data_IF_099841403872
#
_entry.id   IF_099841403872
#
_cell.length_a   1.000
_cell.length_b   1.000
_cell.length_c   1.000
_cell.angle_alpha   90.00
_cell.angle_beta   90.00
_cell.angle_gamma   90.00
#
_symmetry.space_group_name_H-M   'P 1'
#
loop_
_entity.id
_entity.type
_entity.pdbx_description
1 polymer ?
#
# COMPACT_ATOMS: atom_id res chain seq x y z
N UNK A 1 24.83 -66.42 0.19
CA UNK A 1 24.33 -66.02 -0.65
C UNK A 1 23.14 -65.91 -0.92
N UNK A 2 22.71 -66.63 -0.85
CA UNK A 2 21.17 -67.50 -1.44
C UNK A 2 20.68 -67.01 0.56
N UNK A 3 20.84 -67.18 1.41
CA UNK A 3 20.30 -67.08 2.43
C UNK A 3 19.88 -65.70 3.28
N UNK A 4 21.57 -64.37 2.42
CA UNK A 4 21.41 -63.59 2.73
C UNK A 4 20.59 -62.57 1.31
N UNK A 5 20.15 -62.70 0.74
CA UNK A 5 18.74 -62.32 -0.03
C UNK A 5 17.87 -62.57 0.38
N UNK A 6 17.43 -63.62 0.94
CA UNK A 6 15.87 -64.52 1.37
C UNK A 6 16.16 -63.44 2.24
N UNK A 7 16.77 -63.70 3.58
CA UNK A 7 16.81 -62.27 4.83
C UNK A 7 16.36 -61.21 4.48
N UNK A 8 17.49 -60.25 3.43
CA UNK A 8 16.73 -59.20 3.21
C UNK A 8 15.60 -58.72 1.86
N UNK A 9 14.97 -59.97 1.54
CA UNK A 9 13.28 -60.13 0.84
C UNK A 9 12.82 -59.84 1.82
N UNK A 10 12.78 -60.98 3.14
CA UNK A 10 11.90 -60.77 4.31
C UNK A 10 11.45 -59.73 4.93
N UNK A 11 12.76 -58.99 5.23
CA UNK A 11 12.98 -57.62 5.85
C UNK A 11 12.17 -56.47 4.93
N UNK A 12 12.30 -56.73 3.56
CA UNK A 12 11.54 -55.62 2.77
C UNK A 12 9.94 -56.14 2.63
N UNK A 13 9.67 -57.47 2.86
CA UNK A 13 8.18 -57.77 2.48
C UNK A 13 7.74 -57.51 3.71
N UNK A 14 8.02 -57.83 5.06
CA UNK A 14 7.82 -57.11 6.42
C UNK A 14 7.48 -55.94 6.38
N UNK A 15 8.83 -54.59 5.81
CA UNK A 15 8.84 -53.45 5.97
C UNK A 15 7.25 -53.03 4.92
N UNK A 16 7.32 -53.84 4.13
CA UNK A 16 6.14 -53.00 3.05
C UNK A 16 4.48 -53.40 3.47
N UNK A 17 4.36 -54.62 4.29
CA UNK A 17 3.25 -54.69 5.38
C UNK A 17 2.87 -54.19 5.96
N UNK A 18 4.00 -53.18 6.87
CA UNK A 18 3.97 -52.67 7.63
C UNK A 18 3.66 -51.11 7.40
N UNK A 19 4.16 -51.04 5.86
CA UNK A 19 4.08 -49.57 5.40
C UNK A 19 2.48 -49.45 4.40
N UNK A 20 1.61 -50.37 3.91
CA UNK A 20 1.01 -50.62 3.36
C UNK A 20 -0.57 -50.75 4.59
N UNK A 21 -0.16 -51.51 5.95
CA UNK A 21 -0.99 -51.61 6.93
C UNK A 21 -0.74 -50.36 7.62
N UNK A 22 -0.17 -49.52 7.76
CA UNK A 22 -0.09 -48.11 8.15
C UNK A 22 -1.11 -47.41 7.45
N UNK A 23 -0.14 -47.14 6.04
CA UNK A 23 -1.70 -46.61 4.65
C UNK A 23 -2.98 -46.68 5.24
N UNK A 24 -3.74 -48.48 5.14
CA UNK A 24 -4.52 -48.78 5.79
C UNK A 24 -5.56 -47.92 7.00
N UNK A 25 -4.57 -47.65 7.72
CA UNK A 25 -5.19 -47.12 8.99
C UNK A 25 -5.34 -45.60 8.51
N UNK A 26 -4.39 -45.45 8.06
CA UNK A 26 -4.54 -43.64 7.75
C UNK A 26 -5.96 -43.56 6.62
N UNK A 27 -5.91 -44.18 6.04
CA UNK A 27 -6.87 -43.79 5.05
C UNK A 27 -8.52 -44.16 5.44
N UNK A 28 -9.02 -44.96 6.46
CA UNK A 28 -9.87 -45.39 7.54
C UNK A 28 -10.12 -44.15 8.46
N UNK A 29 -9.58 -43.06 8.29
CA UNK A 29 -9.63 -41.36 9.20
C UNK A 29 -10.07 -40.35 8.39
N UNK A 30 -10.39 -40.40 7.34
CA UNK A 30 -10.39 -39.80 6.15
C UNK A 30 -12.10 -40.00 5.21
N UNK A 31 -13.16 -40.46 6.63
CA UNK A 31 -13.90 -40.75 5.70
C UNK A 31 -14.75 -39.82 7.00
N UNK A 32 -15.90 -38.38 5.92
CA UNK A 32 -16.82 -37.71 5.76
C UNK A 32 -17.33 -37.13 7.32
N UNK A 33 -16.41 -36.16 8.20
CA UNK A 33 -16.77 -35.51 8.06
C UNK A 33 -17.31 -34.45 7.56
N UNK A 34 -18.58 -34.49 7.19
CA UNK A 34 -19.05 -32.83 6.92
C UNK A 34 -19.06 -31.68 8.06
N UNK A 35 -17.79 -31.48 7.93
CA UNK A 35 -17.66 -29.76 8.85
C UNK A 35 -18.96 -29.38 7.83
N UNK A 36 -20.12 -29.28 8.56
CA UNK A 36 -20.98 -28.03 8.92
C UNK A 36 -19.58 -26.99 9.18
N UNK A 37 -20.01 -25.85 8.24
CA UNK A 37 -19.53 -24.71 8.28
C UNK A 37 -20.58 -24.18 9.74
N UNK A 38 -20.22 -24.35 10.53
CA UNK A 38 -20.57 -23.88 12.29
C UNK A 38 -19.42 -22.51 11.67
N UNK A 39 -19.47 -21.48 10.38
CA UNK A 39 -18.84 -20.43 10.62
C UNK A 39 -19.71 -19.85 12.57
N UNK A 40 -18.96 -20.44 13.06
CA UNK A 40 -19.07 -19.49 14.67
C UNK A 40 -18.64 -18.04 14.32
N UNK A 41 -19.60 -17.37 14.39
CA UNK A 41 -20.44 -16.11 13.89
C UNK A 41 -19.55 -15.05 14.61
N UNK A 42 -18.02 -15.37 14.61
CA UNK A 42 -16.50 -14.29 15.03
C UNK A 42 -16.95 -13.19 13.76
N UNK A 43 -17.80 -12.39 14.00
CA UNK A 43 -18.06 -11.00 12.71
C UNK A 43 -17.02 -10.96 12.62
N UNK A 44 -17.02 -10.70 10.64
CA UNK A 44 -15.80 -10.50 10.09
C UNK A 44 -15.43 -8.94 10.68
N UNK A 45 -13.63 -8.48 10.42
CA UNK A 45 -13.45 -7.49 10.88
C UNK A 45 -13.75 -6.52 9.77
N UNK A 46 -14.37 -5.35 10.42
CA UNK A 46 -14.51 -4.19 9.73
C UNK A 46 -14.46 -2.62 10.45
N UNK A 47 -14.19 -1.54 9.92
CA UNK A 47 -14.22 -0.65 10.31
C UNK A 47 -14.55 0.00 11.72
N UNK A 48 -15.39 -0.46 12.04
CA UNK A 48 -15.84 -0.48 13.75
C UNK A 48 -15.22 -1.02 15.29
N UNK A 49 -14.19 -1.57 14.07
CA UNK A 49 -13.40 -2.49 15.35
C UNK A 49 -12.23 -2.18 15.49
N UNK A 50 -11.99 -1.26 14.62
CA UNK A 50 -10.74 -0.22 15.00
C UNK A 50 -11.41 1.05 15.69
N UNK A 51 -9.96 1.70 15.98
CA UNK A 51 -9.72 2.99 16.89
C UNK A 51 -8.59 3.31 16.72
N UNK A 52 -9.09 4.37 16.55
CA UNK A 52 -7.99 5.17 15.19
C UNK A 52 -7.15 6.54 16.59
N UNK A 53 -5.43 6.41 16.96
CA UNK A 53 -5.33 7.06 17.73
C UNK A 53 -4.30 7.95 16.75
N UNK A 54 -5.02 9.09 16.46
CA UNK A 54 -3.94 10.49 15.37
C UNK A 54 -3.18 10.85 16.30
N UNK A 55 -1.75 11.19 16.10
CA UNK A 55 -1.05 11.79 16.53
C UNK A 55 -0.70 13.38 15.97
N UNK A 56 -1.24 14.23 16.98
CA UNK A 56 -0.69 15.59 16.60
C UNK A 56 -0.47 16.29 17.56
N UNK A 57 -0.44 18.00 16.69
CA UNK A 57 -0.15 18.75 17.95
C UNK A 57 -1.10 19.95 17.44
N UNK A 58 -1.79 20.92 18.41
CA UNK A 58 -2.36 21.96 18.50
C UNK A 58 -2.22 23.22 17.59
N UNK A 59 -1.10 23.35 17.11
CA UNK A 59 0.20 24.12 16.45
C UNK A 59 0.18 23.69 15.17
N UNK A 60 -0.12 22.56 14.95
CA UNK A 60 0.08 22.13 13.28
C UNK A 60 -1.00 21.64 12.94
N UNK A 61 -2.06 20.98 13.76
CA UNK A 61 -3.30 21.00 13.30
C UNK A 61 -4.39 21.48 12.41
N UNK A 62 -4.28 22.72 12.74
CA UNK A 62 -5.17 23.58 11.64
C UNK A 62 -4.39 23.91 10.03
N UNK A 63 -3.03 23.15 9.61
CA UNK A 63 -3.07 23.08 8.67
C UNK A 63 -3.23 21.82 8.49
N UNK A 64 -3.07 20.90 9.13
CA UNK A 64 -3.16 19.53 8.54
C UNK A 64 -4.31 18.63 8.79
N UNK A 65 -5.38 19.50 9.59
CA UNK A 65 -6.72 18.14 9.38
C UNK A 65 -7.22 18.03 8.07
N UNK A 66 -6.89 18.76 7.34
CA UNK A 66 -7.15 19.01 5.53
C UNK A 66 -6.95 17.37 5.54
N UNK A 67 -5.98 17.08 5.78
CA UNK A 67 -5.70 15.71 5.48
C UNK A 67 -6.39 14.64 5.92
N UNK A 68 -6.24 14.41 7.73
CA UNK A 68 -7.93 13.71 8.66
C UNK A 68 -9.02 14.15 7.47
N UNK A 69 -9.56 15.01 7.09
CA UNK A 69 -10.92 15.18 6.49
C UNK A 69 -11.41 14.62 5.18
N UNK A 70 -9.81 14.18 4.46
CA UNK A 70 -10.12 13.42 3.58
C UNK A 70 -10.50 11.75 3.39
N UNK A 71 -10.30 10.91 4.71
CA UNK A 71 -10.51 9.68 4.90
C UNK A 71 -11.46 9.62 6.22
N UNK A 72 -11.37 10.49 6.87
CA UNK A 72 -12.23 10.22 8.17
C UNK A 72 -13.55 10.79 7.70
N UNK A 73 -14.26 9.98 8.49
CA UNK A 73 -15.73 9.27 7.95
C UNK A 73 -16.84 9.90 9.67
N UNK A 74 -17.50 10.35 9.93
CA UNK A 74 -18.35 10.64 11.43
C UNK A 74 -19.41 10.08 11.46
N UNK A 75 -19.33 9.12 12.33
CA UNK A 75 -20.12 8.20 12.94
C UNK A 75 -19.82 6.66 11.94
N UNK A 76 -18.91 6.86 11.43
CA UNK A 76 -18.64 5.11 11.11
C UNK A 76 -16.65 5.11 11.54
N UNK A 77 -15.80 6.02 11.46
CA UNK A 77 -15.00 5.70 11.76
C UNK A 77 -14.82 5.94 13.28
N UNK A 78 -14.01 5.25 14.07
CA UNK A 78 -14.07 5.88 15.61
C UNK A 78 -12.35 6.08 16.14
N UNK A 79 -11.90 7.12 17.18
CA UNK A 79 -11.07 7.57 17.56
C UNK A 79 -10.80 8.52 17.62
N UNK A 80 -9.48 9.06 18.17
CA UNK A 80 -9.28 10.39 18.34
C UNK A 80 -8.19 10.93 18.02
N UNK A 81 -7.80 12.51 17.92
CA UNK A 81 -6.86 13.45 17.55
C UNK A 81 -6.07 13.43 19.12
N UNK A 82 -5.02 13.07 19.07
CA UNK A 82 -4.29 13.20 20.56
C UNK A 82 -3.04 14.14 20.34
N UNK A 83 -3.74 15.73 20.89
CA UNK A 83 -3.12 16.50 20.96
C UNK A 83 -1.88 17.07 22.20
N UNK A 84 -1.29 17.65 22.09
CA UNK A 84 -0.26 18.22 23.17
C UNK A 84 -0.97 19.31 24.18
N UNK A 85 -1.63 19.96 23.84
CA UNK A 85 -2.93 20.67 24.38
C UNK A 85 -4.08 20.65 24.04
N UNK A 86 -4.83 22.33 24.54
CA UNK A 86 -6.28 22.62 23.96
C UNK A 86 -5.83 23.34 22.92
N UNK A 87 -6.54 22.87 21.72
CA UNK A 87 -6.46 23.53 19.95
C UNK A 87 -7.18 25.04 20.78
N UNK A 88 -6.23 26.18 20.44
CA UNK A 88 -6.26 27.50 20.69
C UNK A 88 -6.77 27.99 19.15
N UNK A 89 -6.33 26.89 17.74
CA UNK A 89 -5.89 27.68 16.38
C UNK A 89 -7.21 27.54 15.88
N UNK A 90 -8.38 27.15 16.50
CA UNK A 90 -10.10 26.95 15.87
C UNK A 90 -10.95 28.84 16.61
N UNK A 91 -9.74 29.33 17.21
CA UNK A 91 -10.44 30.56 18.28
C UNK A 91 -11.23 30.25 18.80
N UNK A 92 -12.82 30.59 19.22
CA UNK A 92 -13.72 30.77 19.70
C UNK A 92 -14.76 30.18 18.68
N UNK A 93 -14.48 29.31 18.02
CA UNK A 93 -15.20 28.24 16.74
C UNK A 93 -15.12 26.98 17.79
N UNK A 94 -16.23 26.50 17.18
CA UNK A 94 -16.59 25.31 18.12
C UNK A 94 -15.75 23.88 17.14
N UNK A 95 -15.19 22.38 17.25
CA UNK A 95 -14.67 21.57 16.95
C UNK A 95 -15.41 21.63 16.08
N UNK A 96 -15.26 21.07 14.79
CA UNK A 96 -15.79 20.92 13.88
C UNK A 96 -16.52 19.79 13.56
N UNK A 97 -17.86 19.06 13.58
CA UNK A 97 -18.11 17.78 13.91
C UNK A 97 -17.64 16.97 12.53
N UNK A 98 -16.99 17.18 11.48
CA UNK A 98 -16.44 16.53 10.07
C UNK A 98 -14.52 16.19 10.53
N UNK A 99 -14.67 16.97 12.04
CA UNK A 99 -13.02 16.04 12.20
C UNK A 99 -13.25 15.55 13.12
N UNK A 100 -11.95 14.49 13.09
CA UNK A 100 -11.82 13.30 14.06
C UNK A 100 -12.58 13.95 16.00
N UNK A 101 -13.02 13.64 17.05
CA UNK A 101 -12.81 13.98 18.33
C UNK A 101 -11.56 14.03 18.67
N UNK A 102 -10.99 15.28 19.55
CA UNK A 102 -9.61 15.29 20.24
C UNK A 102 -9.77 14.84 21.50
N UNK A 103 -8.69 14.61 22.07
CA UNK A 103 -8.03 14.09 23.52
C UNK A 103 -6.44 15.22 23.38
N UNK A 104 -6.22 15.60 24.61
CA UNK A 104 -5.49 15.88 25.63
C UNK A 104 -4.22 15.17 25.71
N UNK A 105 -3.55 14.44 25.39
CA UNK A 105 -2.09 14.31 26.25
C UNK A 105 -1.95 13.97 27.26
N UNK A 106 -1.63 13.16 28.60
CA UNK A 106 -1.11 13.16 29.58
C UNK A 106 0.04 13.95 29.96
N UNK A 107 0.58 14.58 30.89
CA UNK A 107 1.86 15.18 31.07
C UNK A 107 2.90 14.31 31.15
N UNK A 108 4.11 14.51 30.46
CA UNK A 108 5.27 13.30 30.45
C UNK A 108 6.35 14.41 30.50
N UNK A 109 6.31 15.49 31.42
CA UNK A 109 7.69 15.64 31.98
C UNK A 109 8.38 14.79 32.59
N UNK A 110 8.00 14.23 33.41
CA UNK A 110 8.77 13.39 34.16
C UNK A 110 9.32 11.95 33.80
N UNK A 111 9.04 12.06 32.30
CA UNK A 111 9.84 10.94 31.55
C UNK A 111 11.39 11.33 31.24
N UNK A 112 11.92 10.84 31.28
CA UNK A 112 13.27 10.96 30.81
C UNK A 112 13.73 10.89 28.77
N UNK A 113 14.40 11.51 28.73
CA UNK A 113 14.30 12.16 27.25
C UNK A 113 16.09 12.65 26.81
N UNK A 114 16.82 11.93 26.45
CA UNK A 114 18.37 12.11 26.51
C UNK A 114 19.12 12.40 24.35
N UNK A 115 17.37 12.00 23.71
CA UNK A 115 18.39 12.46 22.36
C UNK A 115 18.18 14.05 22.25
N UNK A 116 19.46 14.19 21.54
CA UNK A 116 19.48 15.77 21.42
C UNK A 116 19.13 16.19 19.88
N UNK A 117 19.07 15.23 18.90
CA UNK A 117 18.86 15.22 17.76
C UNK A 117 16.98 15.03 17.23
N UNK A 118 16.77 14.74 18.45
CA UNK A 118 15.15 14.46 17.90
C UNK A 118 14.29 15.63 19.03
N UNK A 119 12.80 15.51 19.02
CA UNK A 119 11.68 15.88 19.84
C UNK A 119 11.43 15.24 20.93
N UNK A 120 11.19 15.84 21.93
CA UNK A 120 10.65 15.53 23.39
C UNK A 120 9.00 15.18 23.25
N UNK A 121 8.50 15.66 22.44
CA UNK A 121 7.12 15.07 21.99
C UNK A 121 6.88 13.84 21.41
N UNK A 122 8.08 13.08 20.88
CA UNK A 122 8.09 11.52 20.53
C UNK A 122 7.56 11.14 22.07
N UNK A 123 7.98 11.02 23.25
CA UNK A 123 7.13 10.31 24.71
C UNK A 123 6.34 10.27 24.39
N UNK A 124 5.12 11.57 24.13
CA UNK A 124 3.98 11.58 24.66
C UNK A 124 3.25 10.99 23.22
N UNK A 125 3.47 10.81 22.02
CA UNK A 125 3.80 10.05 20.60
C UNK A 125 3.42 8.55 21.08
N UNK A 126 4.48 7.87 21.51
CA UNK A 126 4.77 6.86 21.88
C UNK A 126 3.51 6.51 22.85
N UNK A 127 2.77 6.69 23.55
CA UNK A 127 1.71 6.83 24.63
C UNK A 127 0.48 7.00 23.80
N UNK A 128 0.29 7.17 22.68
CA UNK A 128 -1.44 7.68 22.52
C UNK A 128 -1.82 6.12 22.29
N UNK A 129 -1.42 4.89 21.98
CA UNK A 129 -1.91 3.58 21.68
C UNK A 129 -2.49 3.17 23.54
N UNK A 130 -1.50 3.56 24.57
CA UNK A 130 -1.97 3.49 25.34
C UNK A 130 -2.99 3.98 26.25
N UNK A 131 -2.71 5.36 25.58
CA UNK A 131 -4.35 6.43 26.33
C UNK A 131 -5.33 6.28 25.18
N UNK A 132 -5.51 5.90 24.42
CA UNK A 132 -6.28 5.25 23.37
C UNK A 132 -7.11 3.82 23.86
N UNK A 133 -6.31 3.04 24.40
CA UNK A 133 -6.62 2.03 25.33
C UNK A 133 -7.36 1.74 26.81
N UNK A 134 -6.73 2.91 27.05
CA UNK A 134 -7.53 3.40 28.74
C UNK A 134 -8.51 4.17 28.52
N UNK A 135 -9.20 4.26 27.47
CA UNK A 135 -10.55 5.02 27.04
C UNK A 135 -11.45 3.67 27.06
N UNK A 136 -11.56 1.86 27.36
CA UNK A 136 -11.86 1.77 27.37
C UNK A 136 -13.31 1.20 26.43
N UNK A 137 -12.84 1.30 25.19
CA UNK A 137 -13.94 1.16 24.50
C UNK A 137 -13.85 -0.01 23.90
N UNK A 138 -15.53 -0.80 23.63
CA UNK A 138 -15.56 -2.06 23.66
C UNK A 138 -15.76 -2.50 22.04
N UNK A 139 -15.61 -4.07 22.09
CA UNK A 139 -15.65 -4.74 20.73
C UNK A 139 -14.11 -3.73 19.95
N UNK A 140 -13.23 -3.43 20.18
CA UNK A 140 -11.76 -2.97 19.71
C UNK A 140 -10.91 -4.37 19.41
N UNK A 141 -10.53 -4.58 18.57
CA UNK A 141 -9.67 -5.67 17.65
C UNK A 141 -8.24 -4.90 17.43
N UNK A 142 -8.37 -4.08 16.84
CA UNK A 142 -6.97 -3.03 16.00
C UNK A 142 -7.20 -1.66 16.93
N UNK A 143 -5.86 -1.22 17.34
CA UNK A 143 -5.72 0.52 17.94
C UNK A 143 -4.75 0.72 16.30
N UNK A 144 -5.25 1.32 15.91
CA UNK A 144 -4.45 2.38 14.61
C UNK A 144 -3.60 3.24 14.83
N UNK A 145 -2.33 3.73 14.84
CA UNK A 145 -1.57 4.77 15.18
C UNK A 145 -1.52 5.69 13.66
N UNK A 146 -1.65 7.19 13.63
CA UNK A 146 -0.81 7.62 12.57
C UNK A 146 -0.53 8.92 12.68
N UNK A 147 0.16 9.14 11.98
CA UNK A 147 0.34 11.42 12.30
C UNK A 147 -0.89 11.81 11.63
N UNK A 148 -0.78 13.27 12.20
CA UNK A 148 -2.14 14.27 11.26
C UNK A 148 -2.04 14.19 10.71
N UNK A 149 -1.12 14.24 9.54
CA UNK A 149 -1.09 14.33 8.03
C UNK A 149 -1.15 13.15 7.56
N UNK A 150 -1.39 12.07 7.89
CA UNK A 150 -1.13 10.47 7.45
C UNK A 150 -3.09 10.26 6.73
N UNK A 151 -2.55 10.25 5.50
CA UNK A 151 -4.15 9.97 4.89
C UNK A 151 -4.09 8.27 4.51
N UNK A 152 -5.71 7.36 5.82
CA UNK A 152 -5.74 6.04 5.25
C UNK A 152 -6.95 6.09 4.44
N UNK A 153 -5.99 4.79 3.92
CA UNK A 153 -7.32 4.03 2.85
C UNK A 153 -7.96 2.95 3.62
N UNK A 154 -9.16 3.53 3.94
CA UNK A 154 -9.96 2.98 5.17
C UNK A 154 -10.66 1.51 5.08
N UNK A 155 -10.93 1.09 3.76
CA UNK A 155 -11.47 -0.36 3.59
C UNK A 155 -10.03 -1.11 3.12
N UNK A 156 -9.52 -0.42 2.42
CA UNK A 156 -7.85 -1.62 2.23
C UNK A 156 -7.22 -1.92 3.57
N UNK A 157 -7.55 -0.78 4.70
CA UNK A 157 -6.61 -1.38 5.99
C UNK A 157 -7.82 -2.38 6.87
N UNK A 158 -8.51 -2.15 6.71
CA UNK A 158 -9.59 -3.34 6.89
C UNK A 158 -9.77 -4.23 6.46
N UNK A 159 -9.45 -4.66 4.67
CA UNK A 159 -9.08 -5.43 3.90
C UNK A 159 -7.73 -6.26 4.29
N UNK A 160 -6.38 -5.44 4.57
CA UNK A 160 -5.41 -6.29 5.05
C UNK A 160 -5.49 -6.19 6.97
N UNK A 161 -6.29 -6.13 7.55
CA UNK A 161 -6.45 -6.32 9.43
C UNK A 161 -7.40 -7.66 9.33
N UNK A 162 -8.10 -8.02 8.55
CA UNK A 162 -9.32 -9.40 8.39
C UNK A 162 -8.50 -10.18 7.58
N UNK A 163 -7.20 -9.97 7.56
CA UNK A 163 -6.37 -11.45 7.02
C UNK A 163 -5.45 -11.93 8.41
N UNK A 164 -5.50 -11.21 9.54
CA UNK A 164 -5.18 -11.95 10.90
C UNK A 164 -6.17 -11.86 11.29
N UNK A 165 -5.97 -13.05 12.53
CA UNK A 165 -6.48 -13.65 13.86
C UNK A 165 -6.56 -12.05 14.90
N UNK A 166 -7.00 -11.62 15.10
CA UNK A 166 -7.31 -10.54 16.03
C UNK A 166 -7.34 -10.95 17.75
N UNK A 167 -7.46 -12.44 17.66
CA UNK A 167 -7.20 -12.52 18.87
C UNK A 167 -5.29 -13.31 19.05
N UNK A 168 -4.43 -12.97 18.22
CA UNK A 168 -3.43 -13.24 18.64
C UNK A 168 -2.21 -12.33 18.84
N UNK A 169 -1.72 -11.79 18.97
CA UNK A 169 -0.45 -10.53 18.94
C UNK A 169 0.38 -10.28 17.60
N UNK A 170 -0.23 -9.23 17.01
CA UNK A 170 0.01 -8.57 16.29
C UNK A 170 0.81 -7.32 16.29
N UNK A 171 1.85 -6.54 15.57
CA UNK A 171 2.13 -5.49 15.13
C UNK A 171 2.08 -5.21 13.54
N UNK A 172 1.68 -4.66 12.83
CA UNK A 172 1.80 -4.59 11.77
C UNK A 172 1.60 -3.19 11.18
N UNK A 173 2.34 -3.18 10.37
CA UNK A 173 3.11 -1.71 9.39
C UNK A 173 3.96 -1.38 8.23
N UNK A 174 4.92 -0.58 7.84
CA UNK A 174 5.42 -0.55 7.02
C UNK A 174 6.88 0.09 7.56
N UNK A 175 8.02 0.09 6.63
CA UNK A 175 9.06 0.59 7.16
C UNK A 175 9.13 1.87 6.08
N UNK A 176 10.25 2.40 6.00
CA UNK A 176 10.37 3.64 5.15
C UNK A 176 10.71 3.24 3.75
N UNK A 177 10.38 4.05 2.34
CA UNK A 177 10.84 4.06 1.61
C UNK A 177 12.58 4.10 1.13
N UNK A 178 13.06 4.93 2.08
CA UNK A 178 14.62 5.38 2.16
C UNK A 178 15.31 4.36 3.16
N UNK A 179 17.01 3.93 2.80
CA UNK A 179 17.61 2.97 3.14
C UNK A 179 18.05 4.13 4.65
N UNK A 180 18.52 4.59 4.45
CA UNK A 180 18.97 5.89 5.48
C UNK A 180 18.28 5.82 6.46
N UNK A 181 16.73 6.20 6.53
CA UNK A 181 15.87 6.02 7.98
C UNK A 181 15.89 4.97 8.24
N UNK A 182 15.42 3.75 7.74
CA UNK A 182 15.78 2.53 7.92
C UNK A 182 17.24 1.72 8.87
N UNK A 183 18.28 2.25 8.34
CA UNK A 183 19.11 2.42 8.85
C UNK A 183 19.34 3.10 10.53
N UNK A 184 19.34 4.25 10.38
CA UNK A 184 19.32 5.28 11.59
C UNK A 184 18.19 4.66 12.85
N UNK A 185 16.73 3.97 12.29
CA UNK A 185 15.64 3.97 13.60
C UNK A 185 15.75 2.19 13.02
N UNK A 186 15.42 1.67 12.52
CA UNK A 186 15.64 0.09 12.16
C UNK A 186 14.63 -0.72 11.21
N UNK A 187 14.77 -1.48 10.73
CA UNK A 187 14.45 -2.33 9.31
C UNK A 187 13.06 -3.20 10.59
N UNK A 188 13.21 -3.11 12.10
CA UNK A 188 12.19 -3.69 12.42
C UNK A 188 11.32 -3.23 13.38
N UNK A 189 10.97 -2.21 12.64
CA UNK A 189 10.16 -1.22 13.37
C UNK A 189 9.07 -0.75 12.12
N UNK A 190 7.94 -0.28 12.67
CA UNK A 190 6.85 -0.16 12.03
C UNK A 190 6.97 1.40 11.79
N UNK A 191 6.89 2.38 11.04
CA UNK A 191 7.07 4.04 11.11
C UNK A 191 5.85 4.31 10.96
N UNK A 192 5.77 5.60 12.16
CA UNK A 192 4.75 6.04 12.91
C UNK A 192 3.53 7.09 12.00
N UNK A 193 4.43 7.77 10.89
CA UNK A 193 3.88 8.36 10.12
C UNK A 193 3.08 7.24 9.10
N UNK A 194 3.98 6.40 8.43
CA UNK A 194 2.88 5.55 7.32
C UNK A 194 1.90 5.14 8.43
N UNK A 195 2.04 5.06 9.75
CA UNK A 195 1.06 4.09 10.29
C UNK A 195 1.25 2.75 10.55
N UNK A 196 0.57 2.43 11.61
CA UNK A 196 0.50 1.26 12.02
C UNK A 196 -0.65 0.33 13.15
N UNK A 197 -0.89 -0.87 13.17
CA UNK A 197 -1.84 -1.52 13.68
C UNK A 197 -1.07 -2.47 14.96
N UNK A 198 -1.85 -2.42 16.01
CA UNK A 198 -1.74 -3.06 17.06
C UNK A 198 -3.00 -3.73 17.49
N UNK A 199 -2.69 -5.21 17.09
CA UNK A 199 -4.16 -5.97 17.73
C UNK A 199 -4.69 -5.91 19.46
N UNK A 200 -5.57 -6.23 19.37
CA UNK A 200 -6.11 -5.97 21.11
C UNK A 200 -5.22 -6.38 22.26
N UNK A 201 -4.97 -7.72 22.06
CA UNK A 201 -3.76 -8.78 23.17
C UNK A 201 -2.54 -7.77 23.10
N UNK A 202 -2.28 -7.74 22.01
CA UNK A 202 -1.23 -6.98 21.94
C UNK A 202 -0.97 -5.89 22.55
N UNK A 203 -1.79 -4.78 22.24
CA UNK A 203 -2.39 -3.38 23.20
C UNK A 203 -2.48 -3.36 24.74
N UNK A 204 -2.71 -4.67 25.43
CA UNK A 204 -2.90 -4.93 25.86
C UNK A 204 -1.96 -5.16 27.46
N UNK A 205 -1.01 -6.11 26.63
CA UNK A 205 0.59 -5.91 27.08
C UNK A 205 1.17 -5.15 26.81
N UNK A 206 1.08 -4.28 26.03
CA UNK A 206 1.98 -3.25 25.42
C UNK A 206 2.15 -1.99 27.00
N UNK A 207 0.67 -1.42 27.25
CA UNK A 207 0.27 -0.84 27.77
C UNK A 207 0.08 -1.04 29.59
N UNK A 208 0.77 -2.35 29.79
CA UNK A 208 1.91 -2.67 31.17
C UNK A 208 3.03 -2.16 31.14
N UNK A 209 3.74 -1.66 30.23
CA UNK A 209 5.49 -2.01 30.43
C UNK A 209 5.69 -0.76 29.68
N UNK A 210 4.58 0.04 28.88
CA UNK A 210 5.36 1.06 27.89
C UNK A 210 5.84 2.38 28.84
N UNK A 211 5.59 2.50 29.89
CA UNK A 211 6.12 4.01 30.76
C UNK A 211 7.30 3.61 30.89
N UNK A 212 7.79 2.41 31.32
CA UNK A 212 8.83 2.02 32.08
C UNK A 212 9.82 1.57 30.80
N UNK A 213 9.29 1.00 29.89
CA UNK A 213 10.06 0.78 28.28
C UNK A 213 10.31 2.57 27.89
N UNK A 214 9.64 2.86 27.21
CA UNK A 214 9.88 4.39 26.83
C UNK A 214 11.18 4.98 27.91
N UNK A 215 11.21 5.41 29.20
CA UNK A 215 11.82 4.84 30.23
C UNK A 215 13.17 4.42 29.96
N UNK A 216 13.29 3.76 29.84
CA UNK A 216 14.74 2.61 29.50
C UNK A 216 14.84 3.35 28.12
N UNK A 217 14.37 3.31 27.15
CA UNK A 217 14.61 3.69 25.82
C UNK A 217 14.84 5.21 25.78
N UNK A 218 15.11 5.91 26.50
CA UNK A 218 14.96 7.46 27.01
C UNK A 218 15.98 8.05 25.71
N UNK A 219 17.07 7.23 25.20
CA UNK A 219 18.15 7.69 24.02
C UNK A 219 17.46 7.21 22.30
N UNK A 220 16.03 6.76 22.54
CA UNK A 220 15.61 6.67 21.16
C UNK A 220 14.88 8.04 20.77
N UNK A 221 15.26 8.51 19.68
CA UNK A 221 14.37 9.76 19.00
C UNK A 221 13.10 9.85 18.75
N UNK A 222 12.88 9.16 18.55
CA UNK A 222 11.23 8.95 17.52
C UNK A 222 10.23 8.55 18.18
N UNK A 223 8.85 8.33 17.78
CA UNK A 223 8.10 7.53 18.58
C UNK A 223 7.74 6.55 18.58
N UNK A 224 8.07 6.18 17.42
CA UNK A 224 7.81 4.70 16.85
C UNK A 224 9.10 3.95 16.93
N UNK A 225 10.62 4.21 17.25
CA UNK A 225 11.52 3.92 17.55
C UNK A 225 11.19 3.10 19.36
N UNK A 226 10.82 3.97 19.68
CA UNK A 226 10.15 3.96 21.82
C UNK A 226 9.35 2.75 21.16
N UNK A 227 8.13 2.96 20.70
CA UNK A 227 7.27 1.98 20.23
C UNK A 227 7.82 0.38 20.17
N UNK A 228 8.53 0.42 18.99
CA UNK A 228 9.03 -1.07 18.66
C UNK A 228 10.40 -1.34 19.61
N UNK A 229 10.88 -0.47 20.47
CA UNK A 229 11.83 -1.00 21.52
C UNK A 229 10.99 -1.55 22.25
N UNK A 230 9.27 -1.38 22.93
CA UNK A 230 8.91 -2.42 23.49
C UNK A 230 8.04 -3.35 23.03
N UNK A 231 8.09 -3.57 22.05
CA UNK A 231 7.32 -4.61 20.70
C UNK A 231 8.77 -5.30 21.02
N UNK A 232 9.90 -5.17 20.92
CA UNK A 232 11.18 -6.06 20.70
C UNK A 232 11.07 -6.78 22.53
N UNK A 233 10.99 -5.55 23.17
CA UNK A 233 10.61 -6.06 25.15
C UNK A 233 9.33 -7.28 25.41
N UNK A 234 8.30 -7.39 24.69
CA UNK A 234 7.20 -8.23 24.67
C UNK A 234 7.74 -9.37 23.84
N UNK A 235 8.75 -9.45 22.46
CA UNK A 235 9.28 -10.33 21.70
C UNK A 235 8.51 -9.93 20.51
N UNK A 236 7.69 -9.76 20.16
CA UNK A 236 6.62 -9.44 18.84
C UNK A 236 7.88 -8.87 17.75
N UNK A 237 7.67 -9.22 16.79
CA UNK A 237 8.25 -8.75 15.47
C UNK A 237 7.19 -8.08 14.93
N UNK A 238 7.76 -7.29 14.18
CA UNK A 238 7.38 -6.23 12.85
C UNK A 238 6.47 -7.40 11.84
N UNK A 239 5.07 -7.28 11.62
CA UNK A 239 4.47 -8.10 10.66
C UNK A 239 4.64 -6.83 9.18
N UNK A 240 5.60 -6.77 8.70
CA UNK A 240 5.77 -6.14 7.31
C UNK A 240 4.06 -5.65 6.08
N UNK A 241 3.46 -4.67 6.33
CA UNK A 241 2.49 -4.93 4.95
C UNK A 241 2.79 -3.51 4.36
N UNK A 242 3.37 -4.16 2.55
CA UNK A 242 3.78 -2.78 1.46
C UNK A 242 2.85 -1.73 1.75
N UNK A 243 1.54 -1.95 1.56
CA UNK A 243 0.51 -1.07 1.53
C UNK A 243 0.57 0.21 2.56
N UNK A 244 1.33 0.41 3.69
CA UNK A 244 2.01 1.27 4.62
C UNK A 244 2.78 2.05 3.81
N UNK A 245 2.64 3.41 3.38
CA UNK A 245 3.49 3.96 3.24
C UNK A 245 4.14 5.35 4.26
N UNK A 246 5.35 5.09 4.54
CA UNK A 246 6.00 6.44 5.15
C UNK A 246 6.27 7.61 4.11
N UNK A 247 6.39 7.27 3.03
CA UNK A 247 6.79 8.21 1.96
C UNK A 247 8.29 9.29 2.32
N UNK A 248 8.76 8.31 3.11
CA UNK A 248 10.15 9.74 3.40
C UNK A 248 11.30 9.88 2.12
N UNK A 249 10.29 10.73 1.17
CA UNK A 249 10.78 10.49 -0.16
C UNK A 249 10.33 12.45 -1.11
N UNK A 250 11.64 12.36 -1.33
CA UNK A 250 11.12 14.26 -1.71
C UNK A 250 11.00 14.16 -3.30
N UNK A 251 10.53 15.20 -3.77
CA UNK A 251 9.91 15.70 -5.18
C UNK A 251 8.81 15.11 -5.76
N UNK A 252 8.85 14.50 -7.26
CA UNK A 252 7.72 13.93 -7.73
C UNK A 252 8.06 12.10 -7.37
N UNK A 253 6.41 12.08 -6.67
CA UNK A 253 6.26 10.54 -6.27
C UNK A 253 5.11 9.98 -7.49
N UNK A 254 5.60 10.64 -8.65
CA UNK A 254 4.71 9.99 -9.91
C UNK A 254 5.27 8.54 -10.08
N UNK A 255 6.65 8.58 -9.82
CA UNK A 255 7.04 6.92 -10.36
C UNK A 255 6.80 6.20 -9.36
N UNK A 256 6.73 6.57 -8.17
CA UNK A 256 6.44 5.70 -7.36
C UNK A 256 5.03 5.09 -7.26
N UNK A 257 4.15 5.74 -7.14
CA UNK A 257 2.75 5.31 -7.17
C UNK A 257 2.21 4.49 -8.59
N UNK A 258 3.05 5.22 -9.58
CA UNK A 258 2.63 4.74 -10.71
C UNK A 258 2.93 3.06 -10.77
N UNK A 259 4.21 2.66 -10.32
CA UNK A 259 4.54 1.43 -10.11
C UNK A 259 4.57 0.71 -8.90
N UNK A 260 3.31 1.12 -7.78
CA UNK A 260 3.01 0.75 -6.67
C UNK A 260 2.89 -1.55 -6.43
N UNK A 261 3.65 -1.61 -5.62
CA UNK A 261 3.66 -2.85 -5.71
C UNK A 261 2.00 -3.57 -5.17
N UNK A 262 1.83 -4.52 -5.41
CA UNK A 262 0.64 -5.51 -5.89
C UNK A 262 0.30 -5.80 -4.24
N UNK A 263 -0.03 -5.11 -3.80
CA UNK A 263 -0.88 -5.01 -2.34
C UNK A 263 -2.22 -3.70 -2.35
N UNK A 264 -3.09 -4.10 -0.95
CA UNK A 264 -3.81 -2.75 -0.91
C UNK A 264 -3.14 -1.93 -0.87
N UNK A 265 -3.18 -0.36 -0.80
CA UNK A 265 -2.33 1.17 -0.71
C UNK A 265 -3.86 0.85 0.38
N UNK A 266 -2.52 1.64 1.86
CA UNK A 266 -3.30 1.26 3.48
C UNK A 266 -3.27 2.77 3.60
N UNK A 267 -2.01 3.29 3.32
CA UNK A 267 -1.91 4.86 4.26
C UNK A 267 -0.66 5.59 3.69
N UNK A 268 -0.61 6.79 3.12
CA UNK A 268 0.22 7.64 2.54
C UNK A 268 0.37 8.82 3.64
N UNK A 269 2.13 8.82 4.17
CA UNK A 269 2.36 10.06 4.54
C UNK A 269 3.38 11.09 4.20
N UNK A 270 3.37 12.14 4.65
CA UNK A 270 3.89 13.09 4.76
C UNK A 270 4.00 13.90 3.18
N UNK A 271 2.85 14.14 2.99
CA UNK A 271 2.05 14.54 1.54
C UNK A 271 2.83 15.77 1.12
N UNK A 272 2.93 16.72 2.48
CA UNK A 272 3.47 18.12 2.37
C UNK A 272 5.29 18.27 1.37
N UNK A 273 5.79 17.21 1.89
CA UNK A 273 7.32 17.36 1.13
C UNK A 273 7.66 16.41 -0.08
N UNK A 274 6.28 15.87 -0.73
CA UNK A 274 6.30 15.24 -1.76
C UNK A 274 5.64 16.72 -2.85
N UNK A 275 5.99 16.68 -4.06
CA UNK A 275 4.91 17.22 -5.36
C UNK A 275 3.83 17.09 -4.72
N UNK A 276 2.68 17.66 -5.31
CA UNK A 276 1.27 17.30 -5.47
C UNK A 276 1.01 15.78 -6.54
N UNK A 277 0.26 14.67 -5.97
CA UNK A 277 0.49 13.83 -6.47
C UNK A 277 -0.15 13.14 -8.14
N UNK A 278 -0.84 14.84 -8.31
CA UNK A 278 -1.33 15.14 -9.59
C UNK A 278 -0.69 16.38 -10.03
N UNK A 279 -0.18 16.70 -11.41
CA UNK A 279 0.64 17.68 -11.30
C UNK A 279 -0.60 19.21 -11.66
N UNK A 280 -0.40 20.63 -11.84
CA UNK A 280 -1.28 21.60 -11.59
C UNK A 280 -2.81 21.86 -10.62
N UNK A 281 -2.41 20.32 -9.72
CA UNK A 281 -3.07 20.61 -8.72
C UNK A 281 -2.63 21.24 -7.11
N UNK A 282 -3.29 21.81 -6.54
CA UNK A 282 -2.83 22.10 -4.69
C UNK A 282 -2.37 20.85 -4.07
N UNK A 283 -2.14 20.54 -2.81
CA UNK A 283 -1.54 18.73 -2.61
C UNK A 283 -2.86 18.21 -2.01
N UNK A 284 -3.53 19.13 -0.90
CA UNK A 284 -4.90 18.42 -0.74
C UNK A 284 -5.93 18.29 -1.97
N UNK A 285 -5.60 19.24 -3.36
CA UNK A 285 -6.75 18.73 -4.23
C UNK A 285 -6.43 17.30 -5.24
N UNK A 286 -5.14 17.28 -5.31
CA UNK A 286 -4.58 16.05 -5.77
C UNK A 286 -4.44 15.04 -5.13
N UNK A 287 -4.66 14.61 -3.92
CA UNK A 287 -4.72 14.00 -2.72
C UNK A 287 -6.57 13.20 -2.83
N UNK A 288 -7.36 14.16 -3.12
CA UNK A 288 -8.88 14.26 -3.30
C UNK A 288 -8.72 13.51 -4.27
N UNK A 289 -8.92 14.37 -5.41
CA UNK A 289 -9.21 13.13 -6.74
C UNK A 289 -8.75 12.14 -6.69
N UNK A 290 -7.14 11.82 -6.09
CA UNK A 290 -7.18 9.80 -5.95
C UNK A 290 -7.78 9.26 -4.93
N UNK A 291 -8.40 10.51 -4.17
CA UNK A 291 -9.39 9.27 -3.10
C UNK A 291 -11.30 9.48 -4.01
N UNK A 292 -11.16 10.25 -4.58
CA UNK A 292 -12.43 9.44 -5.44
C UNK A 292 -12.70 8.96 -6.16
N UNK A 293 -11.60 8.36 -7.03
CA UNK A 293 -11.01 7.00 -7.82
C UNK A 293 -11.23 5.76 -6.75
N UNK A 294 -10.43 6.18 -5.42
CA UNK A 294 -10.66 4.91 -4.67
C UNK A 294 -12.35 4.66 -3.89
N UNK A 295 -12.78 6.03 -4.07
CA UNK A 295 -14.17 5.20 -3.68
C UNK A 295 -15.14 4.60 -4.57
N UNK A 296 -14.44 4.45 -5.73
CA UNK A 296 -15.67 3.77 -6.37
C UNK A 296 -15.04 2.85 -6.62
N UNK A 297 -13.45 2.06 -6.70
CA UNK A 297 -13.06 0.82 -6.39
C UNK A 297 -12.02 0.82 -5.66
N UNK A 298 -12.06 0.46 -4.44
CA UNK A 298 -11.56 0.27 -3.48
C UNK A 298 -9.87 -0.72 -3.88
N UNK A 299 -10.59 -1.56 -3.54
CA UNK A 299 -9.18 -2.47 -4.09
C UNK A 299 -8.29 -2.25 -5.58
N UNK A 300 -8.85 -1.80 -6.40
CA UNK A 300 -7.64 -1.32 -7.36
C UNK A 300 -6.99 -0.03 -7.57
N UNK A 301 -7.17 0.58 -6.82
CA UNK A 301 -6.32 1.66 -5.96
C UNK A 301 -4.95 1.78 -6.40
N UNK A 302 -4.00 2.39 -7.58
CA UNK A 302 -2.92 2.07 -8.03
C UNK A 302 -2.04 0.68 -8.28
N UNK A 303 -3.41 0.12 -8.54
CA UNK A 303 -3.14 -1.08 -9.26
C UNK A 303 -2.36 -0.99 -10.46
N UNK A 304 -1.58 -1.57 -10.81
CA UNK A 304 -0.64 -1.33 -11.88
C UNK A 304 -0.83 -2.42 -12.74
N UNK A 305 -1.75 -2.16 -14.20
CA UNK A 305 -1.58 -2.74 -15.04
C UNK A 305 -1.19 -2.81 -16.57
N UNK A 306 -0.53 -4.12 -17.08
CA UNK A 306 0.28 -3.44 -18.33
C UNK A 306 -0.26 -4.33 -19.45
N UNK A 307 -0.37 -3.06 -20.43
CA UNK A 307 -1.58 -3.46 -21.73
C UNK A 307 -0.20 -3.26 -23.03
N UNK A 308 -0.17 -3.85 -23.98
CA UNK A 308 0.04 -3.84 -25.28
C UNK A 308 -0.71 -4.28 -26.65
N UNK A 309 0.26 -2.45 -27.33
CA UNK A 309 -0.64 -2.66 -28.39
C UNK A 309 0.45 -3.45 -29.64
N UNK A 310 0.57 -4.34 -30.03
CA UNK A 310 1.68 -4.95 -30.91
C UNK A 310 1.33 -4.23 -32.53
N UNK A 311 -0.38 -4.12 -32.86
CA UNK A 311 -0.27 -3.48 -33.87
C UNK A 311 0.91 -1.98 -34.37
N UNK A 312 1.05 -1.39 -32.97
CA UNK A 312 1.29 0.05 -33.23
C UNK A 312 2.52 0.40 -32.51
N UNK A 313 3.03 -1.07 -31.53
CA UNK A 313 4.52 -1.51 -30.84
C UNK A 313 4.65 -1.10 -30.06
N UNK A 314 3.37 -0.22 -28.77
CA UNK A 314 3.21 0.29 -28.00
C UNK A 314 3.00 -0.57 -26.62
N UNK A 315 3.40 0.03 -25.43
CA UNK A 315 3.12 -0.50 -24.28
C UNK A 315 2.38 0.70 -23.47
N UNK A 316 1.60 0.16 -22.76
CA UNK A 316 1.19 1.03 -21.91
C UNK A 316 1.01 0.61 -20.23
N UNK A 317 1.68 1.61 -19.13
CA UNK A 317 1.21 1.04 -17.79
C UNK A 317 0.03 1.69 -17.21
N UNK A 318 -0.69 1.13 -17.22
CA UNK A 318 -2.11 1.32 -15.99
C UNK A 318 -2.06 1.51 -14.42
N UNK A 319 -1.68 2.58 -13.78
CA UNK A 319 -1.71 2.57 -12.71
C UNK A 319 -3.72 3.19 -12.16
N UNK A 320 -4.26 2.44 -12.16
CA UNK A 320 -5.86 2.47 -11.97
C UNK A 320 -6.07 3.32 -10.39
N UNK A 321 -6.81 4.66 -11.27
CA UNK A 321 -7.23 5.58 -10.41
C UNK A 321 -6.36 6.66 -10.03
N UNK A 322 -4.82 6.81 -10.95
CA UNK A 322 -3.96 7.95 -10.55
C UNK A 322 -3.11 8.17 -11.92
N UNK A 323 -2.72 7.13 -12.76
CA UNK A 323 -1.90 7.81 -13.63
C UNK A 323 -1.46 6.88 -14.73
N UNK A 324 -1.67 7.23 -16.51
CA UNK A 324 -1.24 5.89 -17.49
C UNK A 324 -0.24 6.61 -18.07
N UNK A 325 1.09 5.53 -18.21
CA UNK A 325 1.94 5.62 -19.22
C UNK A 325 2.34 5.09 -20.18
N UNK A 326 1.81 5.97 -21.43
CA UNK A 326 2.37 5.19 -22.71
C UNK A 326 3.45 5.66 -23.62
N UNK A 327 4.11 4.02 -23.94
CA UNK A 327 5.67 4.34 -24.25
C UNK A 327 5.25 3.52 -25.66
N UNK A 328 5.78 4.83 -26.82
CA UNK A 328 5.55 4.54 -28.45
C UNK A 328 6.71 3.43 -28.93
N UNK A 329 6.73 2.25 -27.89
CA UNK A 329 8.07 1.22 -28.12
C UNK A 329 7.32 0.11 -27.15
N UNK A 330 7.81 -1.27 -27.34
CA UNK A 330 7.80 -2.66 -26.26
C UNK A 330 8.49 -2.23 -25.33
N UNK A 331 7.90 -2.38 -24.37
CA UNK A 331 9.01 -2.21 -22.97
C UNK A 331 8.85 -3.71 -22.59
N UNK A 332 9.74 -4.35 -21.83
CA UNK A 332 9.80 -5.54 -20.67
C UNK A 332 8.95 -5.02 -19.59
N UNK A 333 8.63 -6.15 -19.23
CA UNK A 333 7.43 -6.10 -17.65
C UNK A 333 8.51 -5.58 -17.15
N UNK A 334 10.04 -6.22 -16.77
CA UNK A 334 10.76 -5.94 -15.16
C UNK A 334 10.70 -4.33 -15.50
N UNK A 335 10.79 -3.90 -16.18
CA UNK A 335 10.98 -2.28 -16.66
C UNK A 335 10.21 -1.73 -16.37
N UNK A 336 8.90 -1.91 -16.94
CA UNK A 336 7.60 -0.96 -16.42
C UNK A 336 6.83 -1.28 -15.38
N UNK A 337 7.34 -2.61 -14.58
CA UNK A 337 7.11 -3.11 -13.08
C UNK A 337 8.37 -1.73 -12.38
N UNK A 338 9.28 -1.34 -13.00
CA UNK A 338 10.29 -0.97 -12.13
C UNK A 338 9.94 0.95 -11.87
N UNK A 339 9.46 1.24 -10.59
CA UNK A 339 9.75 3.00 -10.77
C UNK A 339 10.56 3.69 -11.24
N UNK A 340 10.00 4.39 -12.11
CA UNK A 340 11.25 5.72 -12.80
C UNK A 340 11.37 6.29 -11.69
N UNK A 341 12.93 7.24 -11.25
CA UNK A 341 13.48 7.58 -10.37
C UNK A 341 12.78 8.84 -10.21
N UNK A 342 11.62 9.53 -10.36
CA UNK A 342 11.01 10.47 -10.26
C UNK A 342 11.02 11.41 -8.79
N UNK A 343 11.78 11.16 -7.68
CA UNK A 343 11.69 10.94 -6.58
C UNK A 343 13.28 10.91 -5.39
N UNK A 344 13.66 12.02 -4.53
CA UNK A 344 14.50 11.13 -3.91
C UNK A 344 14.38 10.82 -3.01
N UNK A 345 15.48 10.04 -1.99
CA UNK A 345 15.26 9.98 -0.66
C UNK A 345 14.75 11.25 0.18
N UNK A 346 14.91 10.96 1.61
CA UNK A 346 14.68 11.69 2.84
C UNK A 346 16.13 12.75 2.70
N UNK A 347 16.93 12.01 2.82
CA UNK A 347 18.95 12.70 2.96
C UNK A 347 19.18 12.79 1.43
N UNK A 348 18.75 12.09 0.34
CA UNK A 348 18.85 13.39 -1.11
C UNK A 348 19.13 12.25 -2.31
N UNK A 349 19.64 12.54 -3.23
CA UNK A 349 19.43 12.03 -4.28
C UNK A 349 20.51 10.75 -4.62
N UNK A 350 21.77 10.46 -3.71
CA UNK A 350 22.89 9.34 -4.16
C UNK A 350 22.93 8.40 -2.79
N UNK A 351 21.50 8.10 -1.82
CA UNK A 351 21.23 7.16 -1.13
C UNK A 351 20.35 6.48 -1.70
N UNK A 352 20.20 5.39 -1.17
CA UNK A 352 19.43 3.99 -1.81
C UNK A 352 18.27 3.85 -1.19
N UNK A 353 17.33 3.76 -2.07
CA UNK A 353 15.71 2.77 -1.82
C UNK A 353 16.00 1.36 -1.49
N UNK A 354 14.92 1.42 -0.38
CA UNK A 354 14.73 -0.21 -0.36
C UNK A 354 13.99 -1.02 -1.15
N UNK A 355 13.90 -0.44 -2.59
CA UNK A 355 13.45 -1.33 -3.66
C UNK A 355 13.99 -0.48 -4.97
N UNK A 356 14.25 -1.06 -6.09
CA UNK A 356 14.67 -0.68 -7.24
C UNK A 356 14.04 0.51 -8.09
N UNK A 357 14.92 1.28 -8.51
CA UNK A 357 14.74 2.44 -9.53
C UNK A 357 14.72 2.29 -10.47
N UNK A 358 14.43 2.94 -11.60
CA UNK A 358 15.01 3.05 -13.26
C UNK A 358 15.10 4.35 -13.46
N UNK A 359 15.97 5.27 -14.05
CA UNK A 359 16.59 6.38 -14.37
C UNK A 359 15.09 7.41 -15.14
N UNK A 360 15.05 8.31 -14.41
CA UNK A 360 14.68 9.37 -15.70
C UNK A 360 15.19 10.30 -16.46
N UNK A 361 14.79 9.67 -17.99
CA UNK A 361 15.32 10.17 -18.79
C UNK A 361 15.35 11.83 -18.82
N UNK A 362 16.03 12.63 -19.51
CA UNK A 362 15.73 13.85 -19.57
C UNK A 362 15.56 14.14 -20.67
N UNK A 363 15.65 13.21 -22.09
CA UNK A 363 15.62 13.42 -23.24
C UNK A 363 13.87 12.98 -23.84
N UNK A 364 12.98 13.75 -24.61
CA UNK A 364 11.94 13.59 -24.40
C UNK A 364 11.48 12.42 -25.02
N UNK A 365 12.33 12.11 -25.86
CA UNK A 365 12.43 10.45 -26.97
C UNK A 365 12.12 9.23 -26.03
N UNK A 366 12.91 9.79 -24.93
CA UNK A 366 13.00 8.33 -23.82
C UNK A 366 12.19 8.66 -22.47
N UNK A 367 11.15 9.08 -22.74
CA UNK A 367 10.50 9.18 -21.49
C UNK A 367 8.69 8.97 -22.27
N UNK A 368 7.80 7.79 -21.10
CA UNK A 368 6.29 7.91 -21.53
C UNK A 368 5.35 9.15 -21.90
N UNK A 369 4.61 9.22 -22.51
CA UNK A 369 3.87 10.42 -22.30
C UNK A 369 2.79 9.97 -21.27
N UNK A 370 2.76 11.03 -20.22
CA UNK A 370 1.68 10.74 -18.96
C UNK A 370 0.67 11.44 -19.43
N UNK A 371 -0.21 10.59 -18.67
CA UNK A 371 -1.62 11.14 -18.51
C UNK A 371 -1.89 10.76 -16.74
N UNK A 372 -3.03 11.80 -16.50
CA UNK A 372 -3.10 11.80 -15.07
C UNK A 372 -4.98 11.46 -14.83
N UNK A 373 -5.29 11.09 -13.87
CA UNK A 373 -6.92 10.95 -13.46
C UNK A 373 -7.27 12.30 -13.94
N UNK A 374 -8.54 12.10 -14.47
CA UNK A 374 -9.88 13.28 -14.87
C UNK A 374 -10.49 12.99 -14.13
N UNK A 375 -11.55 11.86 -14.63
CA UNK A 375 -12.65 11.76 -14.13
C UNK A 375 -12.90 10.04 -14.17
N UNK A 376 -13.27 9.78 -12.87
CA UNK A 376 -14.16 8.37 -12.36
C UNK A 376 -15.64 8.24 -12.58
N UNK A 377 -16.13 7.29 -13.19
CA UNK A 377 -18.05 7.26 -13.34
C UNK A 377 -17.86 5.50 -13.22
N UNK A 378 -19.32 5.49 -12.78
CA UNK A 378 -19.36 4.20 -12.44
C UNK A 378 -20.50 3.85 -13.73
N UNK A 379 -20.32 2.73 -14.40
CA UNK A 379 -20.98 2.64 -15.69
C UNK A 379 -22.26 1.17 -14.69
N UNK A 380 -23.22 0.90 -15.69
CA UNK A 380 -24.01 0.08 -15.54
C UNK A 380 -23.71 -1.01 -15.50
N UNK A 381 -24.14 -2.00 -14.45
CA UNK A 381 -23.45 -3.21 -14.22
C UNK A 381 -22.42 -3.68 -13.25
N UNK A 382 -22.27 -2.51 -12.38
CA UNK A 382 -20.68 -3.05 -11.53
C UNK A 382 -18.98 -2.80 -12.19
N UNK A 383 -19.23 -2.07 -13.29
CA UNK A 383 -17.81 -1.76 -14.04
C UNK A 383 -17.76 0.13 -13.89
N UNK A 384 -16.09 0.39 -14.08
CA UNK A 384 -16.17 1.61 -13.66
C UNK A 384 -14.99 2.10 -14.85
N UNK A 385 -15.34 3.27 -15.18
CA UNK A 385 -14.78 3.53 -16.44
C UNK A 385 -13.75 5.29 -15.63
N UNK A 386 -12.71 5.29 -15.81
CA UNK A 386 -11.56 6.15 -15.96
C UNK A 386 -10.92 6.60 -16.61
N UNK A 387 -11.35 8.47 -16.76
CA UNK A 387 -10.31 9.14 -17.86
C UNK A 387 -9.12 9.40 -17.61
N UNK A 388 -8.31 9.95 -18.26
CA UNK A 388 -6.80 10.27 -17.66
C UNK A 388 -6.19 10.96 -18.92
N UNK A 389 -6.34 12.58 -18.52
CA UNK A 389 -6.05 13.44 -19.57
C UNK A 389 -4.30 13.54 -19.61
N UNK A 390 -3.43 14.59 -20.31
CA UNK A 390 -2.37 15.15 -20.42
C UNK A 390 -2.34 16.62 -19.64
N UNK A 391 -1.54 17.12 -18.62
CA UNK A 391 -1.50 17.87 -17.74
C UNK A 391 -0.43 19.12 -18.49
N UNK A 392 -1.18 19.48 -19.41
CA UNK A 392 -0.65 20.86 -20.27
C UNK A 392 0.53 20.55 -21.12
N UNK A 393 0.74 21.51 -22.67
CA UNK A 393 1.37 20.80 -23.31
C UNK A 393 3.31 21.83 -22.53
N UNK A 394 3.29 20.88 -21.49
CA UNK A 394 4.73 21.16 -20.68
C UNK A 394 5.61 20.41 -21.95
N UNK A 395 6.65 21.48 -22.52
CA UNK A 395 7.24 21.47 -23.18
C UNK A 395 8.46 20.54 -24.16
N UNK A 396 8.98 21.07 -25.40
CA UNK A 396 9.87 19.98 -25.86
C UNK A 396 9.05 18.33 -26.18
N UNK A 397 8.25 18.22 -26.84
CA UNK A 397 7.62 17.05 -27.48
C UNK A 397 8.56 16.37 -28.63
N UNK A 398 8.58 14.76 -28.78
CA UNK A 398 9.57 13.96 -29.57
C UNK A 398 9.14 14.21 -30.76
N UNK A 399 9.56 14.93 -31.61
CA UNK A 399 9.26 15.22 -32.47
C UNK A 399 9.73 14.10 -34.11
N UNK A 400 9.89 13.03 -33.58
CA UNK A 400 9.96 11.76 -34.24
C UNK A 400 8.56 11.07 -35.02
N UNK A 401 8.52 10.86 -35.85
CA UNK A 401 7.54 10.43 -36.89
C UNK A 401 6.99 9.17 -35.95
N UNK A 402 7.85 8.39 -35.40
CA UNK A 402 7.32 7.40 -34.62
C UNK A 402 6.52 7.80 -33.39
N UNK A 403 7.01 8.65 -32.81
CA UNK A 403 6.13 9.53 -31.75
C UNK A 403 5.00 10.01 -31.82
N UNK A 404 4.93 10.37 -33.35
CA UNK A 404 3.26 11.50 -33.68
C UNK A 404 2.24 10.76 -33.78
N UNK A 405 2.08 9.73 -33.89
CA UNK A 405 0.62 8.52 -33.62
C UNK A 405 0.54 8.95 -31.98
N UNK A 406 1.33 8.45 -31.32
CA UNK A 406 1.47 8.53 -29.95
C UNK A 406 0.95 9.71 -29.31
N UNK A 407 1.44 10.97 -29.57
CA UNK A 407 1.32 12.28 -28.86
C UNK A 407 0.02 12.67 -29.38
N UNK A 408 -0.72 12.15 -30.80
CA UNK A 408 -2.00 12.15 -30.71
C UNK A 408 -3.19 11.92 -30.05
N UNK A 409 -2.72 11.09 -29.45
CA UNK A 409 -3.62 10.59 -28.16
C UNK A 409 -3.81 11.57 -26.70
N UNK A 410 -4.97 12.67 -26.79
CA UNK A 410 -4.78 13.52 -25.74
C UNK A 410 -5.62 12.88 -24.01
N UNK A 411 -6.81 11.72 -24.81
CA UNK A 411 -7.37 10.82 -23.50
C UNK A 411 -6.81 9.42 -23.61
N UNK A 412 -6.50 9.17 -21.95
CA UNK A 412 -6.70 7.32 -22.41
C UNK A 412 -7.87 6.97 -21.51
N UNK A 413 -9.22 6.28 -21.73
CA UNK A 413 -10.32 5.76 -21.39
C UNK A 413 -9.52 4.39 -20.79
N UNK A 414 -9.67 3.89 -19.35
CA UNK A 414 -9.85 2.59 -19.04
C UNK A 414 -11.15 1.86 -18.32
N UNK A 415 -12.19 1.14 -18.61
CA UNK A 415 -12.72 0.16 -18.29
C UNK A 415 -12.52 -1.12 -17.46
N UNK A 416 -12.70 -1.19 -16.49
CA UNK A 416 -12.86 -2.31 -15.46
C UNK A 416 -13.95 -2.64 -14.22
N UNK A 417 -13.95 -3.93 -14.41
CA UNK A 417 -15.23 -4.21 -13.48
C UNK A 417 -14.46 -4.02 -12.28
N UNK A 418 -15.45 -4.09 -11.18
CA UNK A 418 -14.90 -3.74 -9.52
C UNK A 418 -14.00 -5.03 -9.06
N UNK A 419 -13.09 -4.55 -8.66
CA UNK A 419 -12.44 -5.36 -8.27
C UNK A 419 -12.71 -5.81 -6.67
N UNK A 420 -13.00 -7.27 -6.83
CA UNK A 420 -13.54 -7.80 -5.18
C UNK A 420 -12.47 -7.73 -4.09
N UNK A 421 -12.77 -7.12 -3.30
CA UNK A 421 -11.36 -7.39 -1.92
C UNK A 421 -10.95 -8.61 -1.47
N UNK A 422 -11.67 -9.68 -2.00
CA UNK A 422 -11.42 -10.98 -2.12
C UNK A 422 -9.57 -11.73 -2.09
N UNK A 423 -9.78 -10.61 -3.22
CA UNK A 423 -8.45 -10.90 -4.39
C UNK A 423 -7.05 -10.78 -3.12
N UNK A 424 -7.57 -9.83 -2.06
CA UNK A 424 -6.02 -9.27 -1.60
C UNK A 424 -6.22 -10.37 -0.15
N UNK A 425 -7.08 -11.24 0.49
CA UNK A 425 -6.89 -12.82 0.82
C UNK A 425 -6.42 -13.80 0.09
N UNK A 426 -5.97 -13.75 -1.24
CA UNK A 426 -5.15 -14.66 -1.75
C UNK A 426 -4.11 -13.96 -2.21
N UNK A 427 -3.20 -15.53 -2.90
CA UNK A 427 -1.90 -14.99 -3.60
C UNK A 427 -2.27 -13.81 -4.59
N UNK A 428 -1.17 -12.72 -4.50
CA UNK A 428 -1.84 -11.26 -5.76
C UNK A 428 -1.13 -11.94 -7.13
N UNK A 429 -1.95 -11.54 -8.07
CA UNK A 429 -1.46 -11.71 -9.01
C UNK A 429 -2.13 -10.23 -10.29
N UNK A 430 -1.51 -9.56 -10.84
CA UNK A 430 -1.47 -8.40 -12.04
C UNK A 430 -2.54 -9.22 -12.44
N UNK A 431 -3.67 -8.08 -12.97
CA UNK A 431 -4.74 -7.99 -13.88
C UNK A 431 -4.30 -7.85 -15.35
N UNK A 432 -4.98 -8.46 -16.18
CA UNK A 432 -4.49 -8.33 -18.41
C UNK A 432 -5.32 -7.61 -18.21
N UNK A 433 -4.58 -6.81 -19.18
CA UNK A 433 -5.24 -5.41 -19.83
C UNK A 433 -5.04 -5.69 -21.10
N UNK A 434 -6.26 -4.85 -21.99
CA UNK A 434 -6.01 -5.37 -23.54
C UNK A 434 -6.47 -3.76 -24.06
N UNK A 435 -5.33 -3.05 -25.34
CA UNK A 435 -5.84 -1.99 -25.55
C UNK A 435 -6.79 -2.85 -26.85
N UNK A 436 -8.09 -1.56 -26.99
CA UNK A 436 -9.21 -1.57 -27.95
C UNK A 436 -9.29 -0.76 -28.66
N UNK A 437 -8.69 -1.53 -30.15
CA UNK A 437 -8.71 -1.06 -31.36
C UNK A 437 -10.14 -0.36 -31.43
N UNK A 438 -9.99 0.27 -32.26
CA UNK A 438 -11.30 1.43 -33.05
C UNK A 438 -10.83 0.42 -34.34
N UNK A 439 -11.75 0.97 -34.88
CA UNK A 439 -12.05 0.33 -36.51
C UNK A 439 -11.70 1.15 -37.35
N UNK A 440 -11.07 2.24 -36.74
CA UNK A 440 -10.49 3.53 -37.74
C UNK A 440 -9.15 4.45 -37.06
N UNK A 441 -8.32 4.14 -37.89
CA UNK A 441 -6.95 4.15 -37.63
C UNK A 441 -6.62 6.41 -37.25
N UNK A 442 -6.25 6.43 -35.71
CA UNK A 442 -6.05 7.42 -35.19
C UNK A 442 -7.08 7.92 -34.83
N UNK A 443 -7.88 7.41 -33.48
CA UNK A 443 -8.45 8.24 -32.63
C UNK A 443 -7.75 8.69 -31.36
N UNK A 444 -8.35 9.99 -31.29
CA UNK A 444 -7.54 11.10 -30.29
C UNK A 444 -7.48 10.71 -28.66
N UNK A 445 -8.57 9.67 -28.56
CA UNK A 445 -9.12 8.59 -27.55
C UNK A 445 -8.10 7.14 -27.18
N UNK A 446 -7.47 6.67 -26.34
CA UNK A 446 -6.91 5.02 -26.46
C UNK A 446 -8.07 4.62 -25.25
N UNK A 447 -8.53 3.40 -26.29
CA UNK A 447 -9.88 2.85 -24.95
C UNK A 447 -8.63 1.45 -24.47
N UNK A 448 -9.31 1.51 -23.38
CA UNK A 448 -8.46 0.43 -22.91
C UNK A 448 -9.25 -0.60 -21.19
N UNK A 449 -9.24 -1.92 -21.70
CA UNK A 449 -9.88 -3.02 -20.89
C UNK A 449 -9.20 -3.74 -19.73
N UNK A 450 -9.30 -3.41 -18.31
CA UNK A 450 -8.78 -4.36 -17.58
C UNK A 450 -9.88 -5.61 -17.09
N UNK A 451 -9.10 -6.66 -17.17
CA UNK A 451 -10.01 -8.15 -16.54
C UNK A 451 -8.88 -8.76 -16.36
N UNK A 452 -9.41 -9.70 -15.56
CA UNK A 452 -9.19 -11.45 -14.93
C UNK A 452 -8.18 -11.47 -16.07
N UNK A 453 -6.94 -12.26 -15.67
CA UNK A 453 -6.40 -13.34 -16.37
C UNK A 453 -6.87 -14.34 -17.22
N UNK A 454 -6.89 -14.90 -18.07
CA UNK A 454 -7.64 -16.55 -18.24
C UNK A 454 -7.01 -17.71 -18.06
N UNK A 455 -6.88 -18.57 -17.94
CA UNK A 455 -6.37 -19.76 -17.53
C UNK A 455 -5.13 -19.81 -18.74
N UNK A 456 -3.76 -19.91 -17.58
CA UNK A 456 -2.45 -19.76 -18.59
C UNK A 456 -1.82 -18.75 -19.05
N UNK A 457 -3.11 -17.69 -19.30
CA UNK A 457 -2.42 -16.41 -20.10
C UNK A 457 -1.31 -15.62 -18.83
N UNK A 458 -0.26 -15.24 -19.45
CA UNK A 458 0.36 -14.40 -19.17
C UNK A 458 0.48 -12.81 -19.05
N UNK A 459 0.61 -12.00 -18.16
CA UNK A 459 0.23 -10.06 -18.41
C UNK A 459 1.19 -10.04 -19.54
N UNK A 460 2.01 -10.94 -20.43
CA UNK A 460 2.53 -10.38 -21.51
C UNK A 460 2.05 -11.46 -22.69
N UNK A 461 2.24 -10.51 -23.87
CA UNK A 461 1.73 -11.51 -24.97
C UNK A 461 3.67 -11.91 -25.46
N UNK A 462 3.42 -13.21 -26.34
CA UNK A 462 4.02 -13.74 -27.06
C UNK A 462 4.50 -12.82 -27.82
N UNK A 463 5.71 -11.84 -27.82
CA UNK A 463 6.50 -10.81 -28.58
C UNK A 463 7.26 -11.60 -29.64
N UNK A 464 6.21 -12.44 -30.65
CA UNK A 464 6.89 -12.76 -32.21
C UNK A 464 6.73 -10.97 -32.89
N UNK A 465 7.72 -10.71 -33.63
CA UNK A 465 7.48 -9.76 -34.66
C UNK A 465 6.68 -10.22 -35.76
N UNK A 466 6.13 -9.26 -36.68
CA UNK A 466 5.24 -9.81 -38.17
C UNK A 466 6.24 -10.83 -38.75
N UNK A 467 7.61 -11.29 -38.21
CA UNK A 467 8.27 -11.85 -39.03
C UNK A 467 8.84 -13.77 -38.34
N UNK A 468 8.35 -13.24 -37.24
CA UNK A 468 7.88 -14.79 -36.44
C UNK A 468 9.43 -14.52 -35.58
N UNK A 469 10.19 -13.64 -34.89
CA UNK A 469 11.22 -13.45 -34.68
C UNK A 469 11.02 -12.90 -33.01
N UNK A 470 11.55 -13.44 -31.64
CA UNK A 470 11.58 -12.88 -30.72
C UNK A 470 11.90 -11.37 -30.82
N UNK A 471 10.73 -10.87 -30.57
CA UNK A 471 10.68 -9.57 -30.33
C UNK A 471 11.65 -9.16 -29.66
N UNK A 472 13.06 -8.07 -30.25
CA UNK A 472 14.39 -7.36 -29.68
C UNK A 472 13.46 -6.61 -29.13
N UNK A 473 13.72 -6.75 -27.48
CA UNK A 473 13.33 -5.53 -26.41
C UNK A 473 14.73 -4.55 -26.58
N UNK A 474 14.60 -3.51 -27.11
CA UNK A 474 15.32 -2.57 -27.46
C UNK A 474 16.42 -2.50 -26.28
N UNK A 475 17.10 -3.52 -26.15
CA UNK A 475 18.38 -3.21 -25.57
C UNK A 475 19.79 -2.05 -25.84
N UNK A 476 19.47 -1.23 -26.45
CA UNK A 476 19.99 -0.03 -27.06
C UNK A 476 19.72 1.04 -26.62
N UNK A 477 20.21 1.28 -25.01
CA UNK A 477 20.59 2.39 -24.81
C UNK A 477 21.81 2.72 -24.55
#
# INVERSE_FOLDING_TARGET
>A
MKDFLVAICLVAAISLIYFTANFSNTSKLFSHSVFGENENNTDKTNVSHILFGIAGSAETWKNRSRYSELWWRPNVTRGFVWLDETPSALGNEPWPETFPPYRVSQDTSAFKYTCSDGNRSAVRIARVVKESFKLGFKNVRWFVMGDDDTVFFTENLVTVLAKYDHNQMYYIGGNSESVEQDVVCSYSIAYGGGGFAISYPLAAELVKILDDCINRYHYLCASDQKVGGCMDEIGIPLTKELGFHQMDITGSPRGFLAAHPLVPLVSLHHLDMVHPLIPLMSQVDSVNKVIEAYTKDTSRMLQQSLCYDLNRNWSVSVSWGYSVQLYPWLMNVRELVTPIRTFQTFNGFEEPFTFSTRPNYVEPCKRPIEYYLDQVTDIRNGETLTSYNRPGDINKQCENEQYKPALAVRMVNVKASILSPRVWRQVPRRQCCEVINGEDGFESVLHIRIRGCNQWETITPPFYDKYGEFADFQRMV
#
